data_IF_178159490566
#
_entry.id   IF_178159490566
#
_cell.length_a   1.000
_cell.length_b   1.000
_cell.length_c   1.000
_cell.angle_alpha   90.00
_cell.angle_beta   90.00
_cell.angle_gamma   90.00
#
_symmetry.space_group_name_H-M   'P 1'
#
loop_
_entity.id
_entity.type
_entity.pdbx_description
1 polymer ?
#
# COMPACT_ATOMS: atom_id res chain seq x y z
N UNK A 1 -50.33 -3.92 7.62
CA UNK A 1 -49.10 -3.05 7.52
C UNK A 1 -47.76 -4.00 7.59
N UNK A 2 -46.97 -4.83 6.43
CA UNK A 2 -46.40 -5.62 6.53
C UNK A 2 -46.07 -6.35 5.13
N UNK A 3 -45.24 -5.74 3.90
CA UNK A 3 -44.78 -6.28 3.41
C UNK A 3 -43.97 -5.65 2.01
N UNK A 4 -43.89 -4.54 2.45
CA UNK A 4 -42.66 -3.57 1.81
C UNK A 4 -40.87 -3.25 2.48
N UNK A 5 -40.75 -3.71 3.23
CA UNK A 5 -39.45 -3.96 3.72
C UNK A 5 -38.74 -5.07 3.33
N UNK A 6 -39.49 -6.48 3.22
CA UNK A 6 -39.02 -7.80 2.66
C UNK A 6 -38.57 -7.69 0.72
N UNK A 7 -39.44 -6.81 0.33
CA UNK A 7 -38.80 -6.60 -1.60
C UNK A 7 -37.76 -5.09 -1.50
N UNK A 8 -37.48 -4.63 -0.73
CA UNK A 8 -36.36 -3.69 -1.03
C UNK A 8 -35.23 -4.31 -0.37
N UNK A 9 -34.79 -5.59 0.35
CA UNK A 9 -33.95 -6.08 1.03
C UNK A 9 -33.73 -7.36 0.04
N UNK A 10 -34.04 -7.98 -0.69
CA UNK A 10 -34.32 -9.02 -1.80
C UNK A 10 -33.47 -7.97 -2.85
N UNK A 11 -33.68 -7.08 -3.32
CA UNK A 11 -33.43 -6.22 -4.20
C UNK A 11 -31.82 -5.53 -3.96
N UNK A 12 -31.72 -5.65 -3.00
CA UNK A 12 -30.12 -4.74 -2.37
C UNK A 12 -29.33 -5.93 -2.82
N UNK A 13 -29.76 -7.23 -1.72
CA UNK A 13 -28.92 -8.55 -1.92
C UNK A 13 -28.97 -8.96 -3.34
N UNK A 14 -29.66 -8.97 -4.18
CA UNK A 14 -29.85 -9.21 -5.76
C UNK A 14 -28.77 -8.57 -6.05
N UNK A 15 -28.62 -7.04 -6.25
CA UNK A 15 -27.73 -5.99 -6.85
C UNK A 15 -26.33 -6.48 -6.07
N UNK A 16 -26.11 -6.32 -4.93
CA UNK A 16 -25.12 -7.08 -4.19
C UNK A 16 -24.09 -7.91 -5.22
N UNK A 17 -24.95 -9.19 -5.24
CA UNK A 17 -24.66 -10.30 -5.99
C UNK A 17 -24.21 -10.44 -7.29
N UNK A 18 -25.10 -9.68 -8.00
CA UNK A 18 -24.93 -9.77 -9.38
C UNK A 18 -23.24 -8.87 -9.69
N UNK A 19 -23.21 -7.37 -8.99
CA UNK A 19 -22.05 -7.24 -8.75
C UNK A 19 -20.70 -7.91 -8.35
N UNK A 20 -21.00 -8.27 -7.15
CA UNK A 20 -19.43 -9.30 -6.45
C UNK A 20 -19.56 -10.63 -7.33
N UNK A 21 -20.58 -10.90 -8.66
CA UNK A 21 -20.49 -12.33 -9.66
C UNK A 21 -19.78 -11.20 -10.46
N UNK A 22 -20.02 -10.31 -10.97
CA UNK A 22 -19.50 -10.00 -12.22
C UNK A 22 -17.61 -9.46 -11.46
N UNK A 23 -17.47 -8.96 -10.42
CA UNK A 23 -16.08 -8.83 -9.83
C UNK A 23 -15.03 -10.09 -9.98
N UNK A 24 -15.83 -11.29 -9.39
CA UNK A 24 -15.57 -12.39 -9.29
C UNK A 24 -15.04 -12.79 -10.77
N UNK A 25 -15.86 -12.31 -11.61
CA UNK A 25 -15.56 -12.86 -13.72
C UNK A 25 -13.95 -12.00 -13.97
N UNK A 26 -14.62 -10.21 -13.36
CA UNK A 26 -13.48 -10.15 -13.70
C UNK A 26 -12.02 -10.09 -13.06
N UNK A 27 -12.24 -10.48 -11.61
CA UNK A 27 -10.98 -10.93 -11.37
C UNK A 27 -10.35 -11.84 -11.86
N UNK A 28 -11.16 -13.17 -12.35
CA UNK A 28 -10.91 -14.48 -12.89
C UNK A 28 -10.22 -14.12 -14.51
N UNK A 29 -9.73 -13.13 -15.22
CA UNK A 29 -9.59 -12.72 -16.14
C UNK A 29 -8.39 -13.31 -16.70
N UNK A 30 -7.01 -13.33 -15.52
CA UNK A 30 -6.20 -14.24 -16.06
C UNK A 30 -6.81 -16.22 -16.25
N UNK A 31 -7.36 -16.61 -15.40
CA UNK A 31 -8.37 -18.05 -15.38
C UNK A 31 -8.84 -18.16 -17.04
N UNK A 32 -9.35 -16.67 -17.90
CA UNK A 32 -9.79 -17.28 -19.10
C UNK A 32 -8.65 -17.00 -19.84
N UNK A 33 -7.69 -16.14 -19.92
CA UNK A 33 -6.92 -15.69 -21.04
C UNK A 33 -6.18 -17.20 -21.11
N UNK A 34 -5.96 -17.61 -19.85
CA UNK A 34 -4.56 -19.01 -20.09
C UNK A 34 -5.27 -19.82 -20.42
N UNK A 35 -7.01 -20.46 -19.46
CA UNK A 35 -7.30 -21.81 -19.65
C UNK A 35 -8.29 -21.51 -21.18
N UNK A 36 -8.55 -20.78 -21.96
CA UNK A 36 -9.47 -20.90 -22.72
C UNK A 36 -8.59 -21.25 -23.85
N UNK A 37 -7.17 -20.09 -24.08
CA UNK A 37 -6.57 -20.73 -25.26
C UNK A 37 -5.63 -21.92 -25.15
N UNK A 38 -5.83 -22.36 -23.88
CA UNK A 38 -5.17 -23.68 -23.57
C UNK A 38 -6.62 -24.99 -24.12
N UNK A 39 -7.72 -24.65 -23.58
CA UNK A 39 -8.29 -25.37 -23.98
C UNK A 39 -9.08 -25.79 -25.58
N UNK A 40 -8.29 -24.36 -26.28
CA UNK A 40 -8.97 -24.61 -28.03
C UNK A 40 -7.42 -24.69 -28.60
N UNK A 41 -6.42 -24.29 -28.26
CA UNK A 41 -5.34 -24.07 -29.09
C UNK A 41 -4.03 -24.36 -29.03
N UNK A 42 -3.94 -24.64 -27.48
CA UNK A 42 -1.97 -25.28 -26.95
C UNK A 42 -2.45 -26.57 -27.04
N UNK A 43 -3.85 -27.19 -26.02
CA UNK A 43 -2.92 -28.59 -26.06
C UNK A 43 -3.30 -29.52 -26.91
N UNK A 44 -2.25 -30.43 -27.21
CA UNK A 44 -2.52 -31.69 -28.19
C UNK A 44 -3.46 -32.62 -27.61
N UNK A 45 -3.17 -33.00 -26.53
CA UNK A 45 -3.88 -34.10 -26.56
C UNK A 45 -5.17 -33.69 -25.63
N UNK A 46 -6.29 -34.55 -25.67
CA UNK A 46 -7.77 -34.23 -25.20
C UNK A 46 -7.74 -34.71 -23.27
N UNK A 47 -6.75 -35.24 -22.81
CA UNK A 47 -6.68 -35.39 -21.08
C UNK A 47 -6.31 -34.05 -20.88
N UNK A 48 -5.51 -33.54 -21.16
CA UNK A 48 -4.88 -31.86 -20.94
C UNK A 48 -5.72 -31.03 -20.81
N UNK A 49 -6.96 -30.99 -22.20
CA UNK A 49 -8.39 -30.27 -22.56
C UNK A 49 -8.87 -30.27 -21.55
N UNK A 50 -9.64 -31.53 -21.30
CA UNK A 50 -10.36 -32.07 -20.72
C UNK A 50 -10.22 -31.55 -18.96
N UNK A 51 -8.47 -31.59 -18.21
CA UNK A 51 -8.13 -30.63 -17.00
C UNK A 51 -8.36 -29.25 -17.15
N UNK A 52 -8.04 -28.60 -17.90
CA UNK A 52 -8.35 -27.26 -18.33
C UNK A 52 -9.96 -26.51 -18.75
N UNK A 53 -10.90 -27.92 -18.62
CA UNK A 53 -12.05 -27.29 -18.81
C UNK A 53 -12.81 -28.00 -17.36
N UNK A 54 -12.30 -28.46 -16.53
CA UNK A 54 -12.68 -29.16 -15.67
C UNK A 54 -12.06 -27.57 -14.58
N UNK A 55 -10.76 -27.33 -14.59
CA UNK A 55 -10.34 -26.38 -14.17
C UNK A 55 -10.92 -25.00 -14.83
N UNK A 56 -11.37 -24.61 -15.27
CA UNK A 56 -12.05 -23.29 -16.01
C UNK A 56 -13.56 -23.39 -15.39
N UNK A 57 -14.46 -24.81 -15.42
CA UNK A 57 -16.09 -24.85 -14.67
C UNK A 57 -15.52 -24.76 -13.45
N UNK A 58 -14.39 -25.30 -12.53
CA UNK A 58 -14.62 -25.58 -11.34
C UNK A 58 -14.50 -24.09 -10.57
N UNK A 59 -13.62 -23.04 -11.73
CA UNK A 59 -13.71 -21.88 -11.01
C UNK A 59 -14.82 -20.91 -10.97
N UNK A 60 -15.68 -21.31 -12.05
CA UNK A 60 -17.07 -20.54 -12.24
C UNK A 60 -18.00 -20.91 -10.82
N UNK A 61 -17.76 -22.83 -10.80
CA UNK A 61 -19.06 -22.92 -9.72
C UNK A 61 -18.52 -22.30 -8.35
N UNK A 62 -17.14 -22.46 -8.00
CA UNK A 62 -16.43 -21.55 -6.92
C UNK A 62 -16.74 -20.03 -6.76
N UNK A 63 -17.00 -19.00 -7.97
CA UNK A 63 -16.92 -18.34 -8.12
C UNK A 63 -18.45 -17.34 -7.66
N UNK A 64 -19.62 -18.29 -8.59
CA UNK A 64 -20.55 -18.60 -7.83
C UNK A 64 -21.40 -18.64 -6.60
N UNK A 65 -20.86 -20.11 -6.27
CA UNK A 65 -20.57 -20.28 -4.43
C UNK A 65 -20.41 -19.38 -3.58
N UNK A 66 -19.05 -18.73 -3.57
CA UNK A 66 -18.38 -17.38 -3.29
C UNK A 66 -19.38 -15.75 -2.85
N UNK A 67 -19.58 -15.94 -4.30
CA UNK A 67 -20.09 -14.74 -4.77
C UNK A 67 -22.12 -14.59 -3.95
N UNK A 68 -22.54 -15.94 -3.65
CA UNK A 68 -23.39 -16.20 -2.90
C UNK A 68 -23.15 -15.65 -1.51
N UNK A 69 -22.18 -16.71 -0.91
CA UNK A 69 -21.99 -16.81 0.49
C UNK A 69 -21.69 -15.12 0.84
N UNK A 70 -20.86 -14.13 0.52
CA UNK A 70 -20.13 -13.08 0.49
C UNK A 70 -21.76 -12.29 0.38
N UNK A 71 -22.81 -11.95 -0.59
CA UNK A 71 -23.81 -11.06 -0.78
C UNK A 71 -24.60 -11.77 0.35
N UNK A 72 -25.01 -12.97 0.91
CA UNK A 72 -25.93 -13.15 1.63
C UNK A 72 -25.53 -13.58 3.33
N UNK A 73 -24.20 -13.85 3.22
CA UNK A 73 -24.00 -14.38 4.63
C UNK A 73 -22.73 -13.79 5.22
N UNK A 74 -21.96 -12.75 4.69
CA UNK A 74 -20.67 -11.70 5.15
C UNK A 74 -21.19 -10.19 4.89
N UNK A 75 -22.16 -9.47 4.94
CA UNK A 75 -22.59 -8.59 4.51
C UNK A 75 -21.57 -7.25 5.30
N UNK A 76 -21.06 -7.89 6.87
CA UNK A 76 -20.60 -6.90 7.93
C UNK A 76 -19.15 -7.30 7.57
N UNK A 77 -18.60 -7.81 7.34
CA UNK A 77 -16.73 -8.42 7.45
C UNK A 77 -16.17 -8.19 6.23
N UNK A 78 -15.73 -6.53 6.16
CA UNK A 78 -15.48 -6.15 4.93
C UNK A 78 -13.77 -6.88 4.45
N UNK A 79 -13.07 -7.29 5.68
CA UNK A 79 -11.85 -8.07 5.53
C UNK A 79 -12.12 -9.68 5.12
N UNK A 80 -12.52 -9.91 5.57
CA UNK A 80 -12.79 -11.08 4.68
C UNK A 80 -13.50 -11.50 3.33
N UNK A 81 -14.53 -10.25 3.09
CA UNK A 81 -14.72 -10.34 1.66
C UNK A 81 -13.95 -9.88 0.67
N UNK A 82 -13.13 -9.13 1.23
CA UNK A 82 -11.82 -8.97 0.29
C UNK A 82 -10.73 -10.07 -0.04
N UNK A 83 -10.70 -10.94 0.72
CA UNK A 83 -9.95 -12.08 1.04
C UNK A 83 -10.71 -13.19 -0.20
N UNK A 84 -11.69 -13.18 0.20
CA UNK A 84 -12.68 -14.43 -0.36
C UNK A 84 -13.16 -14.10 -1.62
N UNK A 85 -12.89 -12.67 -2.14
CA UNK A 85 -12.92 -12.51 -3.30
C UNK A 85 -11.73 -12.74 -4.25
N UNK A 86 -10.55 -12.41 -3.76
CA UNK A 86 -9.04 -12.01 -4.15
C UNK A 86 -8.60 -13.54 -4.58
N UNK A 87 -9.17 -14.57 -3.43
CA UNK A 87 -7.66 -15.87 -3.00
C UNK A 87 -8.37 -17.01 -3.89
N UNK A 88 -9.38 -17.00 -4.20
CA UNK A 88 -10.07 -18.66 -5.24
C UNK A 88 -10.02 -17.79 -7.14
N UNK A 89 -9.64 -16.11 -7.21
CA UNK A 89 -8.92 -16.09 -8.40
C UNK A 89 -7.58 -16.07 -8.96
N UNK A 90 -6.83 -16.11 -7.93
CA UNK A 90 -5.36 -15.97 -7.78
C UNK A 90 -5.22 -17.48 -8.14
N UNK A 91 -5.70 -18.32 -6.93
CA UNK A 91 -5.50 -19.44 -7.01
C UNK A 91 -5.79 -20.56 -8.17
N UNK A 92 -7.11 -20.11 -8.81
CA UNK A 92 -7.25 -20.35 -9.87
C UNK A 92 -6.48 -20.47 -11.64
N UNK A 93 -5.71 -19.21 -11.58
CA UNK A 93 -4.73 -18.37 -12.53
C UNK A 93 -3.75 -18.57 -12.58
N UNK A 94 -3.38 -19.02 -11.35
CA UNK A 94 -2.11 -19.88 -11.29
C UNK A 94 -2.08 -21.00 -11.61
N UNK A 95 -2.71 -21.78 -10.92
CA UNK A 95 -3.28 -23.39 -11.92
C UNK A 95 -2.95 -23.29 -13.53
N UNK A 96 -3.85 -22.10 -14.23
CA UNK A 96 -4.05 -22.14 -15.47
C UNK A 96 -2.64 -21.77 -16.17
N UNK A 97 -1.91 -20.38 -15.24
CA UNK A 97 -0.86 -20.44 -15.97
C UNK A 97 0.42 -21.80 -15.80
N UNK A 98 0.60 -22.20 -15.18
CA UNK A 98 1.44 -23.62 -14.81
C UNK A 98 1.34 -24.04 -15.53
N UNK A 99 -0.02 -24.64 -15.91
CA UNK A 99 -0.17 -25.79 -16.89
C UNK A 99 -0.09 -24.76 -18.15
N UNK A 100 -0.44 -23.96 -18.43
CA UNK A 100 0.46 -23.15 -19.82
C UNK A 100 1.96 -23.51 -19.94
N UNK A 101 2.52 -22.81 -19.28
CA UNK A 101 4.08 -23.30 -19.08
C UNK A 101 4.42 -24.68 -18.63
N UNK A 102 3.87 -25.42 -18.20
CA UNK A 102 4.37 -26.85 -18.34
C UNK A 102 3.97 -27.41 -19.53
N UNK A 103 2.93 -26.83 -20.86
CA UNK A 103 2.35 -27.13 -22.13
C UNK A 103 3.25 -27.02 -23.21
N UNK A 104 3.91 -25.64 -22.66
CA UNK A 104 4.65 -25.02 -23.32
C UNK A 104 6.30 -25.58 -23.83
N UNK A 105 6.48 -25.90 -22.75
CA UNK A 105 8.02 -26.79 -22.55
C UNK A 105 7.27 -28.77 -23.29
N UNK A 106 6.51 -29.01 -23.61
CA UNK A 106 6.17 -30.34 -23.56
C UNK A 106 7.32 -31.17 -24.33
N UNK A 107 8.57 -30.64 -26.10
CA UNK A 107 8.98 -30.57 -26.57
C UNK A 107 10.62 -29.92 -25.40
N UNK A 108 10.75 -30.16 -24.53
CA UNK A 108 11.37 -29.71 -23.79
C UNK A 108 11.52 -30.02 -22.02
N UNK A 109 12.04 -31.60 -22.48
CA UNK A 109 11.84 -32.12 -20.79
C UNK A 109 12.24 -31.51 -20.23
N UNK A 110 13.67 -31.16 -20.03
CA UNK A 110 14.49 -30.84 -19.14
C UNK A 110 13.93 -29.24 -18.58
N UNK A 111 13.50 -28.69 -19.40
CA UNK A 111 13.29 -27.28 -18.71
C UNK A 111 11.69 -27.44 -18.32
N UNK A 112 10.96 -28.51 -18.78
CA UNK A 112 9.85 -28.63 -18.29
C UNK A 112 9.57 -29.45 -16.73
N UNK A 113 10.55 -30.32 -16.48
CA UNK A 113 10.98 -30.76 -15.30
C UNK A 113 11.22 -29.50 -14.26
N UNK A 114 12.39 -28.35 -14.63
CA UNK A 114 12.74 -27.67 -13.51
C UNK A 114 11.93 -26.39 -13.56
N UNK A 115 10.38 -26.05 -14.26
CA UNK A 115 9.77 -25.88 -14.47
C UNK A 115 8.23 -26.04 -12.99
N UNK A 116 8.24 -27.48 -13.21
CA UNK A 116 6.75 -27.92 -12.09
C UNK A 116 8.17 -27.95 -10.51
N UNK A 117 9.36 -28.15 -10.40
CA UNK A 117 9.94 -28.13 -9.18
C UNK A 117 9.50 -26.59 -8.81
N UNK A 118 9.79 -25.65 -9.64
CA UNK A 118 9.49 -24.38 -9.24
C UNK A 118 8.05 -24.03 -9.04
N UNK A 119 6.96 -25.01 -9.52
CA UNK A 119 5.72 -24.77 -8.77
C UNK A 119 5.48 -25.12 -7.59
N UNK A 120 6.46 -26.74 -7.05
CA UNK A 120 6.14 -27.19 -6.20
C UNK A 120 6.73 -25.91 -4.62
N UNK A 121 7.92 -25.76 -5.57
CA UNK A 121 8.59 -24.14 -4.55
C UNK A 121 7.50 -23.25 -3.97
N UNK A 122 6.44 -22.99 -5.22
CA UNK A 122 5.82 -21.89 -4.58
C UNK A 122 4.59 -22.14 -4.01
N UNK A 123 4.40 -23.18 -3.85
CA UNK A 123 3.32 -24.14 -3.17
C UNK A 123 3.39 -24.14 -1.55
N UNK A 124 4.61 -24.58 -1.79
CA UNK A 124 6.13 -24.47 -0.44
C UNK A 124 5.69 -23.15 0.29
N UNK A 125 6.30 -22.06 -0.20
CA UNK A 125 5.92 -20.83 0.47
C UNK A 125 4.37 -20.30 0.47
N UNK A 126 3.82 -20.29 0.03
CA UNK A 126 1.97 -19.90 0.23
C UNK A 126 1.93 -21.02 1.92
N UNK A 127 2.45 -22.29 1.54
CA UNK A 127 2.01 -23.10 2.91
C UNK A 127 2.57 -22.35 4.19
N UNK A 128 3.77 -22.28 3.76
CA UNK A 128 4.38 -21.90 4.61
C UNK A 128 4.00 -20.36 5.40
N UNK A 129 4.11 -19.05 4.87
CA UNK A 129 3.65 -18.47 5.07
C UNK A 129 2.11 -18.31 5.84
N UNK A 130 0.99 -19.49 5.64
CA UNK A 130 -0.02 -19.69 6.41
C UNK A 130 0.28 -20.24 7.63
N UNK A 131 1.34 -20.60 7.70
CA UNK A 131 1.38 -21.77 9.03
C UNK A 131 1.77 -20.62 10.03
N UNK A 132 0.53 -20.45 10.95
CA UNK A 132 0.36 -19.57 12.38
C UNK A 132 1.58 -19.79 13.24
N UNK A 133 2.20 -20.99 13.28
CA UNK A 133 2.77 -21.17 14.18
C UNK A 133 4.39 -20.00 13.94
N UNK A 134 4.39 -20.52 12.80
CA UNK A 134 5.74 -19.51 11.82
C UNK A 134 6.07 -18.13 12.47
N UNK A 135 6.71 -17.16 13.77
CA UNK A 135 6.67 -15.91 13.84
C UNK A 135 6.39 -14.64 12.51
N UNK A 136 5.46 -14.00 12.65
CA UNK A 136 4.91 -13.34 11.86
C UNK A 136 6.48 -12.22 10.83
N UNK A 137 7.55 -11.74 11.71
CA UNK A 137 8.74 -11.25 10.92
C UNK A 137 9.69 -12.62 9.87
N UNK A 138 9.46 -13.48 10.27
CA UNK A 138 10.00 -14.68 9.76
C UNK A 138 9.29 -14.92 8.30
N UNK A 139 7.66 -14.95 8.81
CA UNK A 139 7.33 -14.62 7.56
C UNK A 139 7.11 -13.55 5.92
N UNK A 140 7.12 -12.51 6.95
CA UNK A 140 7.37 -11.19 6.61
C UNK A 140 8.77 -11.17 5.54
N UNK A 141 9.92 -11.71 6.20
CA UNK A 141 11.08 -11.41 5.42
C UNK A 141 10.98 -13.03 4.50
N UNK A 142 9.99 -14.15 4.57
CA UNK A 142 10.10 -14.48 2.99
C UNK A 142 9.46 -13.87 2.18
N UNK A 143 8.70 -13.11 2.38
CA UNK A 143 7.60 -12.45 1.48
C UNK A 143 8.18 -11.33 0.76
N UNK A 144 9.60 -11.07 1.49
CA UNK A 144 10.15 -9.82 1.40
C UNK A 144 11.15 -10.36 0.05
N UNK A 145 11.81 -11.54 0.82
CA UNK A 145 12.96 -12.22 -0.21
C UNK A 145 12.04 -12.17 -1.51
N UNK A 146 11.00 -13.01 -1.53
CA UNK A 146 9.97 -13.73 -3.00
C UNK A 146 10.14 -12.12 -3.50
N UNK A 147 9.59 -11.31 -2.92
CA UNK A 147 9.26 -9.68 -3.97
C UNK A 147 10.83 -9.57 -4.62
N UNK A 148 12.12 -9.79 -4.00
CA UNK A 148 12.96 -9.44 -4.29
C UNK A 148 13.87 -10.36 -5.64
N UNK A 149 13.29 -11.56 -5.27
CA UNK A 149 13.74 -12.41 -6.18
C UNK A 149 12.98 -11.88 -7.45
N UNK A 150 11.13 -12.08 -7.18
CA UNK A 150 10.55 -11.88 -8.74
C UNK A 150 10.99 -10.69 -9.77
N UNK A 151 11.13 -9.09 -8.61
CA UNK A 151 12.04 -7.93 -8.86
C UNK A 151 13.13 -8.36 -9.67
N UNK A 152 14.20 -9.13 -9.67
CA UNK A 152 15.41 -9.86 -10.31
C UNK A 152 14.85 -10.62 -11.25
N UNK A 153 13.78 -11.26 -11.38
CA UNK A 153 13.69 -12.58 -12.50
C UNK A 153 12.86 -11.43 -13.37
N UNK A 154 11.96 -10.75 -13.74
CA UNK A 154 11.96 -9.39 -14.21
C UNK A 154 12.44 -8.68 -14.78
N UNK A 155 13.39 -8.21 -14.10
CA UNK A 155 14.54 -7.86 -14.93
C UNK A 155 15.26 -8.49 -15.47
N UNK A 156 15.54 -9.62 -15.44
CA UNK A 156 16.40 -10.53 -16.05
C UNK A 156 15.63 -10.97 -17.48
N UNK A 157 14.03 -11.13 -17.09
CA UNK A 157 13.15 -11.60 -18.60
C UNK A 157 13.09 -10.72 -19.06
N UNK A 158 12.85 -9.06 -18.57
CA UNK A 158 12.88 -8.33 -19.30
C UNK A 158 14.14 -8.13 -20.93
N UNK A 159 15.62 -8.16 -19.62
CA UNK A 159 16.64 -7.79 -20.99
C UNK A 159 16.84 -9.15 -21.45
N UNK A 160 16.42 -10.38 -21.32
CA UNK A 160 16.32 -11.31 -21.88
C UNK A 160 15.21 -11.48 -23.19
N UNK A 161 13.95 -11.18 -23.23
CA UNK A 161 13.28 -10.82 -24.16
C UNK A 161 13.53 -9.46 -24.93
N UNK A 162 14.09 -8.72 -24.53
CA UNK A 162 14.64 -7.37 -25.01
C UNK A 162 15.99 -8.08 -25.86
N UNK A 163 16.16 -7.82 -27.56
CA UNK A 163 17.44 -8.73 -28.45
C UNK A 163 17.82 -10.25 -27.94
N UNK A 164 16.51 -10.91 -27.86
CA UNK A 164 16.72 -12.67 -28.18
C UNK A 164 15.94 -12.76 -29.50
N UNK A 165 15.08 -11.96 -30.31
CA UNK A 165 14.27 -12.07 -31.09
C UNK A 165 14.74 -11.43 -32.41
N UNK A 166 16.46 -10.89 -32.24
CA UNK A 166 17.39 -10.77 -32.98
C UNK A 166 18.86 -11.50 -32.65
N UNK A 167 18.74 -12.80 -32.06
CA UNK A 167 19.84 -13.26 -32.27
C UNK A 167 20.86 -12.69 -31.31
N UNK A 168 20.78 -12.16 -30.11
CA UNK A 168 21.60 -11.55 -29.47
C UNK A 168 21.31 -10.68 -27.94
N UNK A 169 20.29 -11.84 -27.47
CA UNK A 169 20.02 -12.02 -25.71
C UNK A 169 20.64 -12.88 -24.68
N UNK A 170 20.97 -11.75 -23.38
CA UNK A 170 21.28 -13.18 -22.69
C UNK A 170 20.72 -14.55 -22.46
N UNK A 171 19.72 -14.31 -23.26
CA UNK A 171 18.75 -15.86 -23.10
C UNK A 171 19.72 -16.60 -24.38
N UNK A 172 19.99 -16.60 -25.01
CA UNK A 172 20.89 -16.63 -26.57
C UNK A 172 22.26 -17.09 -25.92
N UNK A 173 22.96 -16.13 -25.46
CA UNK A 173 24.15 -16.13 -24.85
C UNK A 173 24.28 -17.73 -23.34
N UNK A 174 22.89 -17.57 -22.97
CA UNK A 174 22.84 -18.77 -21.45
C UNK A 174 22.43 -20.22 -21.89
N UNK A 175 21.86 -20.10 -22.99
CA UNK A 175 20.91 -21.36 -22.87
C UNK A 175 20.87 -21.98 -24.92
N UNK A 176 21.59 -21.01 -25.50
CA UNK A 176 21.45 -21.16 -27.18
C UNK A 176 20.17 -20.13 -27.92
N UNK A 177 20.05 -20.66 -28.92
CA UNK A 177 18.81 -19.53 -29.29
C UNK A 177 18.00 -20.18 -29.48
N UNK A 178 18.09 -21.70 -29.80
CA UNK A 178 16.39 -22.39 -29.95
C UNK A 178 15.85 -22.36 -28.53
N UNK A 179 16.70 -22.58 -27.00
CA UNK A 179 16.09 -22.64 -25.91
C UNK A 179 15.74 -21.48 -25.05
N UNK A 180 16.25 -20.52 -26.00
CA UNK A 180 15.64 -18.85 -25.57
C UNK A 180 14.51 -18.72 -26.21
N UNK A 181 14.25 -18.85 -27.39
CA UNK A 181 12.78 -18.94 -28.06
C UNK A 181 11.51 -19.46 -27.43
N UNK A 182 12.33 -20.78 -26.98
CA UNK A 182 11.29 -21.18 -25.96
C UNK A 182 10.94 -20.90 -24.69
N UNK A 183 12.07 -20.78 -24.10
CA UNK A 183 11.58 -20.03 -22.72
C UNK A 183 10.96 -18.57 -22.59
N UNK A 184 10.73 -17.97 -23.46
CA UNK A 184 10.47 -16.53 -23.55
C UNK A 184 9.12 -16.74 -22.81
N UNK A 185 8.14 -17.42 -23.56
CA UNK A 185 6.09 -17.31 -22.97
C UNK A 185 6.52 -18.12 -21.52
N UNK A 186 6.76 -19.02 -21.64
CA UNK A 186 6.96 -19.96 -20.16
C UNK A 186 7.41 -19.38 -18.87
N UNK A 187 8.72 -18.72 -19.19
CA UNK A 187 9.23 -17.75 -18.39
C UNK A 187 8.19 -16.44 -18.26
N UNK A 188 7.91 -15.89 -19.21
CA UNK A 188 6.74 -14.77 -18.70
C UNK A 188 5.35 -15.19 -17.80
N UNK A 189 5.03 -17.16 -18.02
CA UNK A 189 4.11 -17.49 -17.54
C UNK A 189 4.86 -17.58 -16.22
N UNK A 190 6.35 -18.66 -15.53
CA UNK A 190 6.42 -18.40 -14.70
C UNK A 190 6.25 -16.97 -13.21
N UNK A 191 7.04 -15.89 -13.93
CA UNK A 191 6.97 -14.52 -13.39
C UNK A 191 5.33 -14.53 -12.84
N UNK A 192 4.22 -14.16 -13.46
CA UNK A 192 2.99 -14.17 -12.89
C UNK A 192 2.75 -14.81 -12.31
N UNK A 193 2.56 -16.57 -12.21
CA UNK A 193 2.24 -17.15 -11.34
C UNK A 193 3.29 -16.78 -9.78
N UNK A 194 4.61 -16.77 -9.80
CA UNK A 194 5.33 -16.39 -8.63
C UNK A 194 4.92 -14.71 -8.35
N UNK A 195 3.97 -13.64 -9.23
CA UNK A 195 3.76 -12.44 -8.62
C UNK A 195 2.10 -12.77 -7.71
N UNK A 196 1.25 -13.84 -8.34
CA UNK A 196 0.32 -14.24 -7.76
C UNK A 196 0.67 -15.56 -6.40
N UNK A 197 1.80 -15.86 -6.21
CA UNK A 197 2.44 -16.64 -5.30
C UNK A 197 2.53 -15.57 -4.11
N UNK A 198 2.78 -14.84 -4.82
CA UNK A 198 3.39 -13.50 -3.41
C UNK A 198 2.16 -12.43 -3.14
N UNK A 199 1.17 -12.71 -3.62
CA UNK A 199 -0.02 -12.25 -3.36
C UNK A 199 -0.83 -13.29 -2.76
N UNK A 200 -1.10 -14.04 -2.43
CA UNK A 200 -0.76 -15.44 -1.82
C UNK A 200 -0.37 -15.50 -0.39
N UNK A 201 0.56 -15.30 -0.46
CA UNK A 201 1.59 -15.06 0.77
C UNK A 201 1.07 -14.04 1.40
N UNK A 202 0.68 -12.80 0.77
CA UNK A 202 0.53 -11.45 1.71
C UNK A 202 -0.57 -11.88 2.29
N UNK A 203 -1.69 -12.75 1.89
CA UNK A 203 -3.13 -12.49 2.05
C UNK A 203 -2.88 -13.15 3.32
N UNK A 204 -2.07 -14.68 3.01
CA UNK A 204 -2.11 -15.37 4.60
C UNK A 204 -0.97 -14.82 5.78
N UNK A 205 -0.37 -13.79 5.35
CA UNK A 205 0.28 -13.30 6.31
C UNK A 205 -0.52 -12.26 7.19
N UNK A 206 -1.36 -11.78 6.39
CA UNK A 206 -2.73 -10.38 6.86
C UNK A 206 -3.50 -10.85 7.56
N UNK A 207 -4.08 -12.21 6.87
CA UNK A 207 -5.04 -12.91 8.10
C UNK A 207 -4.73 -13.69 9.68
N UNK A 208 -3.70 -13.75 9.79
CA UNK A 208 -2.81 -14.65 10.54
C UNK A 208 -2.13 -13.74 11.41
N UNK A 209 -1.81 -12.19 11.12
CA UNK A 209 -1.19 -11.72 12.29
C UNK A 209 -2.42 -11.66 13.47
N UNK A 210 -1.46 -11.70 14.52
CA UNK A 210 -2.24 -11.94 16.08
C UNK A 210 -2.07 -10.42 16.54
N UNK A 211 -2.98 -10.88 18.20
CA UNK A 211 -3.36 -9.03 18.22
C UNK A 211 -1.65 -8.32 18.87
N UNK A 212 -1.03 -9.94 19.78
CA UNK A 212 -0.20 -9.40 20.08
C UNK A 212 1.25 -8.76 18.92
N UNK A 213 1.19 -9.39 17.77
CA UNK A 213 1.83 -9.15 16.18
C UNK A 213 1.63 -7.76 16.43
N UNK A 214 0.41 -7.44 16.08
CA UNK A 214 -0.58 -5.90 15.94
C UNK A 214 0.67 -4.65 16.97
N UNK A 215 0.06 -5.45 18.02
CA UNK A 215 0.73 -4.29 19.12
C UNK A 215 2.15 -4.09 18.98
N UNK A 216 2.59 -5.11 18.94
CA UNK A 216 4.58 -4.58 18.71
C UNK A 216 5.15 -4.06 17.69
N UNK A 217 3.92 -4.26 16.57
CA UNK A 217 4.52 -3.52 15.21
C UNK A 217 4.17 -2.16 15.57
N UNK A 218 3.11 -1.78 16.05
CA UNK A 218 3.19 -0.15 16.53
C UNK A 218 3.86 0.47 17.40
N UNK A 219 4.02 -0.74 18.10
CA UNK A 219 5.16 -0.14 19.50
C UNK A 219 6.70 0.36 18.33
N UNK A 220 7.17 -0.95 17.57
CA UNK A 220 8.04 -0.58 16.86
C UNK A 220 8.44 0.31 15.72
N UNK A 221 7.02 0.68 15.03
CA UNK A 221 6.84 1.64 14.35
C UNK A 221 7.23 2.92 15.19
N UNK A 222 6.53 3.53 16.06
CA UNK A 222 6.56 4.59 17.14
C UNK A 222 8.06 4.37 17.53
N UNK A 223 8.46 3.42 17.93
CA UNK A 223 10.10 3.94 18.31
C UNK A 223 10.91 4.26 17.25
N UNK A 224 10.89 3.94 16.20
CA UNK A 224 11.58 4.04 15.11
C UNK A 224 11.27 5.65 14.33
N UNK A 225 10.14 6.05 14.49
CA UNK A 225 9.77 7.10 14.40
C UNK A 225 10.56 8.40 15.53
N UNK A 226 10.36 8.37 16.88
CA UNK A 226 10.88 8.54 17.77
C UNK A 226 12.53 8.60 17.49
N UNK A 227 13.51 7.71 17.15
CA UNK A 227 14.32 7.29 16.76
C UNK A 227 14.92 8.24 15.36
N UNK A 228 14.41 8.64 14.69
CA UNK A 228 14.71 9.04 13.17
C UNK A 228 14.56 11.04 13.91
N UNK A 229 13.27 11.42 14.47
CA UNK A 229 13.18 12.34 15.01
C UNK A 229 14.74 12.90 15.95
N UNK A 230 14.83 11.89 16.58
CA UNK A 230 16.13 11.62 17.85
C UNK A 230 17.46 12.25 17.04
N UNK A 231 17.91 11.61 16.06
CA UNK A 231 18.97 11.68 14.97
C UNK A 231 19.45 13.33 14.17
N UNK A 232 18.13 13.10 13.52
CA UNK A 232 18.11 15.01 13.29
C UNK A 232 18.64 15.85 14.36
N UNK A 233 17.81 15.83 15.58
CA UNK A 233 18.34 16.03 16.70
C UNK A 233 19.72 16.38 17.30
N UNK A 234 20.35 15.25 17.38
CA UNK A 234 22.06 14.59 17.26
C UNK A 234 23.29 15.31 16.47
N UNK A 235 22.68 15.44 15.08
CA UNK A 235 23.22 15.45 14.23
C UNK A 235 23.15 17.41 13.61
N UNK A 236 22.14 17.75 14.57
CA UNK A 236 21.94 19.47 14.63
C UNK A 236 22.90 20.09 15.76
N UNK A 237 22.93 19.16 17.02
CA UNK A 237 23.56 19.54 18.21
C UNK A 237 25.20 19.58 17.77
N UNK A 238 25.60 18.66 16.64
CA UNK A 238 26.54 18.77 16.46
C UNK A 238 27.42 20.10 15.37
N UNK A 239 26.51 20.47 14.84
CA UNK A 239 26.72 21.71 14.16
C UNK A 239 27.06 23.19 14.87
N UNK A 240 26.73 23.07 16.16
CA UNK A 240 27.11 24.32 16.91
C UNK A 240 26.46 25.44 16.88
N UNK A 241 25.23 25.05 15.89
CA UNK A 241 24.61 26.60 15.34
C UNK A 241 23.56 27.47 16.73
N UNK A 242 23.10 26.77 17.77
CA UNK A 242 21.73 26.49 18.30
C UNK A 242 21.41 26.50 19.65
N UNK A 243 22.86 26.91 20.31
CA UNK A 243 22.65 27.75 21.60
C UNK A 243 22.13 28.92 22.59
N UNK A 244 21.64 29.87 21.25
CA UNK A 244 20.95 31.26 21.72
C UNK A 244 19.51 31.35 21.58
N UNK A 245 18.85 30.44 20.32
CA UNK A 245 17.84 30.77 19.63
C UNK A 245 17.07 29.41 19.66
N UNK A 246 15.14 29.80 19.37
CA UNK A 246 14.64 27.98 19.25
C UNK A 246 14.94 28.37 17.56
N UNK A 247 14.93 27.04 16.91
CA UNK A 247 14.63 26.78 15.49
C UNK A 247 13.78 26.52 15.55
N UNK A 248 12.98 26.76 13.78
CA UNK A 248 11.83 26.25 13.60
C UNK A 248 12.52 25.41 11.43
N UNK A 249 11.68 23.91 11.36
CA UNK A 249 11.99 23.50 10.32
C UNK A 249 10.80 23.48 9.49
N UNK A 250 10.52 23.50 8.36
CA UNK A 250 9.62 23.74 7.50
C UNK A 250 10.17 22.22 6.49
N UNK A 251 9.61 22.02 5.68
CA UNK A 251 8.27 21.41 5.42
C UNK A 251 8.13 19.95 6.40
N UNK A 252 7.19 19.16 6.60
CA UNK A 252 6.96 18.19 7.57
C UNK A 252 7.89 18.68 9.16
N UNK A 253 6.59 19.34 9.64
CA UNK A 253 7.16 20.64 10.35
C UNK A 253 7.47 20.29 11.93
N UNK A 254 8.82 21.06 12.48
CA UNK A 254 9.21 20.47 13.47
C UNK A 254 9.94 21.85 14.14
N UNK A 255 9.83 21.94 15.71
CA UNK A 255 10.17 23.20 16.36
C UNK A 255 10.96 22.65 17.91
N UNK A 256 11.92 23.20 17.34
CA UNK A 256 13.21 23.33 18.83
C UNK A 256 13.20 24.66 19.63
N UNK A 257 12.80 24.11 20.88
CA UNK A 257 12.55 24.96 21.60
C UNK A 257 13.81 25.57 22.44
N UNK A 258 14.12 26.78 22.68
CA UNK A 258 15.02 27.34 23.21
C UNK A 258 15.97 26.51 24.26
N UNK A 259 17.47 26.20 24.11
CA UNK A 259 17.89 25.27 25.19
C UNK A 259 17.53 23.49 25.14
N UNK A 260 16.35 23.24 24.27
CA UNK A 260 15.71 21.76 24.33
C UNK A 260 16.81 20.90 23.44
N UNK A 261 17.11 19.14 24.19
CA UNK A 261 17.63 18.24 22.94
C UNK A 261 16.69 17.88 21.92
N UNK A 262 15.60 18.05 21.74
CA UNK A 262 14.63 17.22 21.12
C UNK A 262 13.78 18.45 20.35
N UNK A 263 13.76 17.97 18.88
CA UNK A 263 12.26 19.31 18.39
C UNK A 263 11.33 18.52 18.50
N UNK A 264 9.96 18.97 18.76
CA UNK A 264 8.87 18.80 19.01
C UNK A 264 8.16 18.95 17.58
N UNK A 265 6.89 18.38 17.48
CA UNK A 265 5.97 18.19 16.32
C UNK A 265 5.43 19.66 16.39
N UNK A 266 5.03 20.17 15.35
CA UNK A 266 3.95 21.49 15.04
C UNK A 266 3.21 20.98 13.64
N UNK A 267 2.32 21.92 13.62
CA UNK A 267 1.06 21.49 12.75
C UNK A 267 1.03 22.90 12.22
N UNK A 268 1.00 23.00 11.04
CA UNK A 268 0.50 24.89 10.55
C UNK A 268 -1.06 24.54 10.09
N UNK A 269 -1.53 25.31 10.60
CA UNK A 269 -3.05 25.92 9.97
C UNK A 269 -3.16 27.06 9.18
N UNK A 270 -2.65 28.06 9.14
CA UNK A 270 -2.90 29.28 8.05
C UNK A 270 -2.31 30.22 8.52
N UNK A 271 -2.17 31.34 7.24
CA UNK A 271 -1.55 32.75 7.67
C UNK A 271 -3.02 33.68 7.73
N UNK A 272 -3.13 34.58 8.76
CA UNK A 272 -3.58 35.42 8.97
C UNK A 272 -2.22 36.64 9.03
N UNK A 273 -2.88 37.96 8.17
CA UNK A 273 -2.08 39.37 8.00
C UNK A 273 -0.49 39.06 8.50
N UNK A 274 -0.18 38.00 7.39
CA UNK A 274 1.47 37.77 7.16
C UNK A 274 2.10 37.09 8.77
N UNK A 275 1.33 36.85 9.70
CA UNK A 275 1.51 35.54 10.63
C UNK A 275 0.84 34.33 10.75
N UNK A 276 1.56 33.05 11.08
CA UNK A 276 1.93 31.90 10.24
C UNK A 276 1.39 31.31 11.56
N UNK A 277 -0.09 30.93 11.89
CA UNK A 277 -0.32 30.18 12.88
C UNK A 277 -0.33 28.47 13.15
N UNK A 278 -0.05 27.96 14.01
CA UNK A 278 0.37 26.46 14.33
C UNK A 278 0.46 25.92 15.57
N UNK A 279 -0.34 24.64 15.56
CA UNK A 279 -0.74 23.77 16.71
C UNK A 279 0.29 23.29 17.12
N UNK A 280 1.18 23.09 18.00
CA UNK A 280 1.80 22.28 19.12
C UNK A 280 1.56 21.35 19.79
N UNK A 281 1.69 20.37 19.46
CA UNK A 281 1.51 18.95 19.89
C UNK A 281 1.98 18.68 21.31
N UNK A 282 3.01 18.85 21.63
CA UNK A 282 3.31 18.31 22.88
C UNK A 282 2.80 18.94 23.62
N UNK A 283 1.64 19.59 23.72
CA UNK A 283 0.57 20.49 25.06
C UNK A 283 -0.34 19.09 25.46
N UNK A 284 -0.86 19.14 26.05
CA UNK A 284 -2.00 18.56 26.33
C UNK A 284 -3.00 19.58 26.65
N UNK A 285 -3.78 20.82 26.68
CA UNK A 285 -4.35 20.69 25.46
C UNK A 285 -3.42 21.41 24.46
N UNK A 286 -3.18 20.85 23.62
CA UNK A 286 -2.23 21.30 22.10
C UNK A 286 -2.15 23.13 21.96
N UNK A 287 -1.63 23.98 21.72
CA UNK A 287 -1.03 25.20 22.35
C UNK A 287 -1.18 26.10 20.82
N UNK A 288 -1.63 27.03 20.78
CA UNK A 288 -1.31 27.91 19.35
C UNK A 288 0.26 28.05 19.33
N UNK A 289 0.53 28.25 18.53
CA UNK A 289 2.08 28.91 18.20
C UNK A 289 2.07 29.70 16.97
N UNK A 290 2.91 31.12 17.09
CA UNK A 290 2.64 32.15 15.72
C UNK A 290 4.00 32.53 15.41
N UNK A 291 4.40 32.28 14.26
CA UNK A 291 5.62 32.76 13.54
C UNK A 291 5.48 33.71 13.17
N UNK A 292 6.32 35.41 12.93
CA UNK A 292 5.79 36.21 12.57
C UNK A 292 6.91 36.96 12.73
N UNK A 293 7.24 38.24 11.37
CA UNK A 293 8.74 38.99 11.41
C UNK A 293 8.44 40.33 11.80
N UNK A 294 8.92 40.63 12.56
CA UNK A 294 9.21 42.06 13.36
C UNK A 294 10.71 42.78 13.14
N UNK A 295 11.13 43.62 12.49
CA UNK A 295 12.19 44.53 12.51
C UNK A 295 13.22 43.62 11.71
N UNK A 296 12.59 42.89 10.43
CA UNK A 296 13.83 42.11 9.71
C UNK A 296 13.98 40.27 10.74
N UNK A 297 13.65 40.19 12.04
CA UNK A 297 13.48 39.32 12.55
C UNK A 297 12.73 38.70 12.81
N UNK A 298 12.83 36.97 12.90
CA UNK A 298 11.67 36.17 12.93
C UNK A 298 11.07 35.90 14.50
N UNK A 299 9.77 35.80 15.31
CA UNK A 299 9.99 35.46 15.88
C UNK A 299 8.70 34.43 16.58
N UNK A 300 9.31 33.78 17.02
CA UNK A 300 7.76 32.21 17.41
C UNK A 300 7.21 32.75 18.96
N UNK A 301 6.19 32.73 19.12
CA UNK A 301 5.54 33.09 20.24
C UNK A 301 3.99 32.08 20.35
N UNK A 302 4.43 31.42 21.68
CA UNK A 302 3.17 30.28 21.94
C UNK A 302 2.83 30.65 23.08
N UNK A 303 1.18 30.34 22.98
CA UNK A 303 0.05 31.26 23.80
C UNK A 303 0.05 30.98 25.23
N UNK A 304 0.66 31.99 26.08
CA UNK A 304 1.10 32.16 27.19
C UNK A 304 2.50 32.10 27.45
N UNK A 305 3.27 32.29 26.33
CA UNK A 305 4.37 32.81 26.57
C UNK A 305 5.28 33.72 25.74
N UNK A 306 6.24 34.46 26.15
CA UNK A 306 7.48 35.58 25.34
C UNK A 306 7.47 35.25 24.43
N UNK A 307 7.32 36.28 23.29
CA UNK A 307 8.18 35.85 21.90
C UNK A 307 9.58 35.83 22.35
N UNK A 308 10.37 34.57 21.48
CA UNK A 308 11.61 34.30 20.87
C UNK A 308 11.65 34.40 19.59
N UNK A 309 13.07 35.19 19.87
CA UNK A 309 13.63 34.95 18.48
C UNK A 309 14.53 33.88 17.93
N UNK A 310 13.69 33.17 16.95
CA UNK A 310 14.01 32.01 15.98
C UNK A 310 14.78 32.33 14.98
N UNK A 311 15.74 31.42 14.26
CA UNK A 311 16.31 31.18 12.91
C UNK A 311 15.51 30.01 12.15
N UNK A 312 14.90 30.68 10.87
CA UNK A 312 14.74 29.88 10.32
C UNK A 312 15.69 29.22 8.89
N UNK A 313 16.04 27.86 8.85
CA UNK A 313 17.14 27.29 7.91
C UNK A 313 16.95 28.00 6.60
N UNK A 314 18.15 28.37 5.68
CA UNK A 314 18.70 29.11 4.91
C UNK A 314 17.66 28.83 3.43
N UNK A 315 17.08 27.67 3.29
CA UNK A 315 16.56 27.46 2.69
C UNK A 315 15.00 27.73 2.54
N UNK A 316 14.61 27.60 3.34
CA UNK A 316 13.26 28.25 4.17
C UNK A 316 12.96 29.73 3.37
N UNK A 317 14.13 30.44 3.59
CA UNK A 317 14.39 32.00 3.53
C UNK A 317 14.24 32.27 2.04
N UNK A 318 14.84 31.26 1.00
CA UNK A 318 14.93 31.14 -0.29
C UNK A 318 13.97 30.67 -0.80
N UNK A 319 12.77 30.01 -0.40
CA UNK A 319 11.67 29.72 -0.45
C UNK A 319 10.66 30.13 -0.07
N UNK A 320 10.38 31.57 -0.05
CA UNK A 320 9.09 31.98 1.16
C UNK A 320 8.32 32.16 -0.20
N UNK A 321 8.73 32.43 -1.42
CA UNK A 321 8.20 33.10 -2.49
C UNK A 321 6.95 31.41 -3.03
N UNK A 322 7.93 30.23 -2.80
CA UNK A 322 7.28 28.94 -2.98
C UNK A 322 6.17 28.26 -2.20
N UNK A 323 6.55 28.90 -0.87
CA UNK A 323 5.51 28.21 0.47
C UNK A 323 4.02 28.96 0.50
N UNK A 324 4.35 30.54 0.17
CA UNK A 324 3.29 31.09 -0.43
C UNK A 324 2.03 30.58 -1.22
N UNK A 325 2.48 29.46 -2.05
CA UNK A 325 1.80 28.87 -2.70
C UNK A 325 0.85 27.76 -1.89
N UNK A 326 0.85 27.19 -0.83
CA UNK A 326 0.51 26.52 -0.43
C UNK A 326 -0.01 27.02 1.14
N UNK A 327 0.16 28.71 1.61
CA UNK A 327 -0.13 28.55 2.37
C UNK A 327 -1.52 29.50 2.93
N UNK A 328 -2.68 28.52 2.98
CA UNK A 328 -3.92 28.72 3.13
C UNK A 328 -4.28 29.92 3.93
N UNK A 329 -5.20 30.71 3.73
CA UNK A 329 -5.93 31.83 4.63
C UNK A 329 -6.88 31.14 5.53
N UNK A 330 -6.57 31.91 6.97
CA UNK A 330 -7.71 31.34 8.08
C UNK A 330 -9.10 30.31 7.45
N UNK A 331 -9.83 31.31 6.36
CA UNK A 331 -11.13 30.80 5.85
C UNK A 331 -10.87 29.90 4.82
N UNK A 332 -9.83 29.82 3.93
CA UNK A 332 -9.49 28.09 3.30
C UNK A 332 -9.21 27.28 4.30
N UNK A 333 -8.53 27.42 5.03
CA UNK A 333 -8.18 26.53 6.18
C UNK A 333 -9.29 25.55 6.44
N UNK A 334 -10.34 26.67 7.45
CA UNK A 334 -11.84 25.94 7.47
C UNK A 334 -12.82 25.30 6.65
N UNK A 335 -12.66 26.04 5.39
CA UNK A 335 -13.24 25.37 5.13
C UNK A 335 -12.76 23.96 4.25
N UNK A 336 -11.45 23.65 3.96
CA UNK A 336 -10.86 22.69 3.81
C UNK A 336 -10.49 21.56 5.03
N UNK A 337 -10.61 22.20 6.35
CA UNK A 337 -10.93 21.47 7.34
C UNK A 337 -12.61 21.02 7.55
N UNK A 338 -13.39 21.17 6.90
CA UNK A 338 -15.18 20.73 6.67
C UNK A 338 -14.93 19.91 5.60
N UNK A 339 -14.42 19.95 4.30
CA UNK A 339 -14.42 19.48 3.28
C UNK A 339 -13.23 17.97 3.32
N UNK A 340 -12.79 17.94 3.94
CA UNK A 340 -11.55 17.19 3.97
C UNK A 340 -11.50 16.15 5.44
N UNK A 341 -12.76 17.07 6.51
CA UNK A 341 -12.78 16.57 7.55
C UNK A 341 -11.51 16.52 8.42
N UNK A 342 -10.91 17.44 8.67
CA UNK A 342 -9.74 17.77 9.50
C UNK A 342 -9.50 18.08 10.90
N UNK A 343 -9.01 17.42 12.15
CA UNK A 343 -9.66 18.25 13.38
C UNK A 343 -9.11 19.48 13.43
N UNK A 344 -9.49 20.18 14.29
CA UNK A 344 -9.15 22.02 14.42
C UNK A 344 -8.89 21.99 15.79
N UNK A 345 -8.02 23.03 15.82
CA UNK A 345 -7.64 23.00 17.74
C UNK A 345 -8.97 23.82 17.94
N UNK A 346 -9.02 23.96 19.53
CA UNK A 346 -10.43 24.74 20.29
C UNK A 346 -9.83 26.11 19.96
N UNK A 347 -8.77 26.56 20.34
CA UNK A 347 -7.90 27.91 19.96
C UNK A 347 -8.53 28.43 18.71
N UNK A 348 -8.67 27.77 17.69
CA UNK A 348 -9.09 28.20 16.19
C UNK A 348 -10.46 29.11 16.46
N UNK A 349 -10.25 30.33 16.51
CA UNK A 349 -11.51 30.83 16.37
C UNK A 349 -12.98 31.10 14.97
N UNK A 350 -13.89 30.64 14.96
CA UNK A 350 -14.53 30.81 13.99
C UNK A 350 -15.40 31.90 13.45
N UNK A 351 -14.81 32.29 12.20
CA UNK A 351 -15.60 32.96 12.02
C UNK A 351 -17.86 32.50 11.57
N UNK A 352 -18.29 34.10 12.06
CA UNK A 352 -20.12 33.58 11.95
C UNK A 352 -20.25 33.00 10.92
N UNK A 353 -19.77 32.88 9.71
CA UNK A 353 -20.54 32.22 8.29
C UNK A 353 -19.66 30.32 8.52
N UNK A 354 -19.49 30.38 9.68
CA UNK A 354 -18.65 28.67 9.51
C UNK A 354 -19.49 28.15 10.21
N UNK A 355 -20.14 27.55 9.81
CA UNK A 355 -20.98 26.20 10.84
C UNK A 355 -20.17 25.46 11.66
N UNK A 356 -19.92 25.55 13.16
CA UNK A 356 -19.40 24.86 13.62
C UNK A 356 -19.61 23.89 14.07
N UNK A 357 -20.96 22.81 13.81
CA UNK A 357 -20.92 21.77 13.78
C UNK A 357 -20.93 20.88 12.34
N UNK A 358 -20.25 21.34 11.80
CA UNK A 358 -19.13 20.80 10.93
C UNK A 358 -17.56 20.78 11.10
N UNK A 359 -17.17 21.01 12.24
CA UNK A 359 -15.97 21.58 12.03
C UNK A 359 -15.74 20.22 13.47
N UNK A 360 -14.86 19.23 13.48
CA UNK A 360 -14.41 18.40 14.06
C UNK A 360 -13.46 18.88 15.44
N UNK A 361 -13.72 19.13 16.69
CA UNK A 361 -12.38 20.04 17.64
C UNK A 361 -11.74 18.84 18.29
N UNK A 362 -10.45 19.49 18.41
CA UNK A 362 -9.20 18.59 19.47
C UNK A 362 -9.01 19.56 20.37
N UNK A 363 -9.43 19.04 21.97
CA UNK A 363 -8.70 19.78 22.76
C UNK A 363 -7.48 20.20 23.24
#
# INVERSE_FOLDING_TARGET
>A
MGSTESFFDQREEKESYGSNLGFYLVFGLFVHLYSIPNIFFVYINDTWRLFAIVLYVSYLIISVGFAYVVSYHLSSYERLKTYLQGIPACLWSMAAINLYGIQALIDHPFYQEVYINLLWIQIFLIVFTWIKWIPFRIRELAGKAVTIALGAFFMFHLAGAFNSTKGAGIYVFLFGEDAAVALIWPGWALFFSLFWTRVMMVAGIDLYITPEERAQMMAEEKAREEASIRKVSEEMLSSGRYLEYGELEYPDESYREKGSKTFENVLFLYVENGVRHFSRMKFDPPKEMILYKEHGQWYCQTSGQEPEPVLLPEWTIQREEVLHEFEDDKRAYLKRAIRDRLQVPYFVELPDDIDESRIDRYE
#
